data_IF_340962171658
#
_entry.id   IF_340962171658
#
_cell.length_a   1.000
_cell.length_b   1.000
_cell.length_c   1.000
_cell.angle_alpha   90.00
_cell.angle_beta   90.00
_cell.angle_gamma   90.00
#
_symmetry.space_group_name_H-M   'P 1'
#
loop_
_entity.id
_entity.type
_entity.pdbx_description
1 polymer ?
#
# COMPACT_ATOMS: atom_id res chain seq x y z
N UNK A 1 73.91 7.22 -14.32
CA UNK A 1 74.86 7.43 -13.08
C UNK A 1 74.42 7.18 -11.99
N UNK A 2 75.49 6.18 -11.28
CA UNK A 2 75.77 6.13 -9.60
C UNK A 2 74.32 6.39 -8.12
N UNK A 3 74.34 5.11 -7.55
CA UNK A 3 74.95 4.46 -6.61
C UNK A 3 75.00 5.45 -5.78
N UNK A 4 74.19 5.21 -4.36
CA UNK A 4 74.44 4.57 -2.74
C UNK A 4 73.05 3.83 -2.52
N UNK A 5 72.43 2.72 -1.41
CA UNK A 5 72.84 1.78 -0.68
C UNK A 5 73.49 2.23 0.59
N UNK A 6 72.68 1.82 1.58
CA UNK A 6 72.92 1.84 3.29
C UNK A 6 71.64 1.70 3.86
N UNK A 7 71.55 0.01 4.02
CA UNK A 7 71.63 -0.59 4.96
C UNK A 7 72.15 -0.07 6.58
N UNK A 8 71.34 -0.61 7.55
CA UNK A 8 71.52 -1.43 8.91
C UNK A 8 70.77 -0.72 9.61
N UNK A 9 70.09 -1.71 10.27
CA UNK A 9 70.00 -2.62 11.46
C UNK A 9 68.58 -1.53 12.75
N UNK A 10 67.92 -2.66 12.73
CA UNK A 10 67.59 -3.80 13.77
C UNK A 10 67.32 -3.02 15.19
N UNK A 11 66.22 -3.13 15.91
CA UNK A 11 66.02 -3.55 17.02
C UNK A 11 64.45 -3.85 17.51
N UNK A 12 64.08 -5.04 17.72
CA UNK A 12 62.72 -5.62 18.87
C UNK A 12 63.37 -4.97 19.86
N UNK A 13 61.82 -4.75 20.11
CA UNK A 13 61.71 -5.64 21.55
C UNK A 13 59.99 -6.20 21.49
N UNK A 14 59.89 -7.51 21.80
CA UNK A 14 59.23 -8.13 22.51
C UNK A 14 58.18 -7.41 23.21
N UNK A 15 57.02 -8.41 23.18
CA UNK A 15 55.70 -8.58 24.15
C UNK A 15 54.75 -7.27 23.99
N UNK A 16 53.47 -8.32 24.12
CA UNK A 16 52.24 -8.42 24.85
C UNK A 16 50.96 -9.42 23.47
N UNK A 17 50.96 -10.47 24.15
CA UNK A 17 50.64 -11.61 23.44
C UNK A 17 48.99 -11.42 24.57
N UNK A 18 47.84 -10.36 24.23
CA UNK A 18 46.71 -10.79 24.86
C UNK A 18 45.99 -11.16 24.36
N UNK A 19 45.77 -12.60 24.58
CA UNK A 19 44.83 -13.51 24.23
C UNK A 19 43.65 -13.18 24.70
N UNK A 20 43.16 -12.42 23.38
CA UNK A 20 41.46 -12.24 23.90
C UNK A 20 40.28 -13.44 23.35
N UNK A 21 40.30 -14.47 23.96
CA UNK A 21 39.23 -15.31 23.78
C UNK A 21 37.91 -14.97 23.61
N UNK A 22 37.38 -14.16 22.58
CA UNK A 22 36.60 -13.99 22.63
C UNK A 22 35.37 -15.49 21.80
N UNK A 23 34.25 -15.47 23.13
CA UNK A 23 33.79 -16.58 22.65
C UNK A 23 32.61 -16.40 21.67
N UNK A 24 33.37 -16.80 20.48
CA UNK A 24 31.83 -16.23 18.65
C UNK A 24 30.90 -17.73 19.80
N UNK A 25 29.68 -17.30 20.04
CA UNK A 25 28.49 -17.76 20.09
C UNK A 25 28.33 -18.10 18.78
N UNK A 26 28.36 -18.37 17.52
CA UNK A 26 27.13 -18.80 16.69
C UNK A 26 26.04 -19.28 17.15
N UNK A 27 24.94 -18.11 17.11
CA UNK A 27 23.87 -18.55 17.03
C UNK A 27 23.31 -18.94 15.73
N UNK A 28 23.25 -20.22 15.30
CA UNK A 28 23.11 -20.43 14.09
C UNK A 28 20.97 -20.51 13.89
N UNK A 29 20.81 -19.07 13.95
CA UNK A 29 19.48 -19.31 13.40
C UNK A 29 18.76 -19.33 12.71
N UNK A 30 17.97 -20.74 12.30
CA UNK A 30 17.75 -20.85 11.22
C UNK A 30 16.18 -19.79 10.81
N UNK A 31 16.55 -19.03 9.94
CA UNK A 31 15.65 -17.99 9.73
C UNK A 31 14.09 -18.55 9.23
N UNK A 32 13.50 -19.02 10.12
CA UNK A 32 12.03 -19.94 10.02
C UNK A 32 11.48 -18.93 9.70
N UNK A 33 10.83 -18.82 8.35
CA UNK A 33 10.16 -17.44 7.70
C UNK A 33 8.58 -18.20 8.55
N UNK A 34 8.16 -17.30 9.48
CA UNK A 34 7.13 -17.76 9.46
C UNK A 34 5.75 -17.65 8.55
N UNK A 35 5.31 -18.50 8.53
CA UNK A 35 3.64 -18.98 7.56
C UNK A 35 2.95 -17.47 7.67
N UNK A 36 2.72 -16.93 6.76
CA UNK A 36 1.63 -15.42 7.20
C UNK A 36 0.30 -16.58 7.20
N UNK A 37 0.25 -17.23 8.41
CA UNK A 37 -0.78 -17.63 9.03
C UNK A 37 -1.79 -16.01 9.57
N UNK A 38 -2.15 -15.75 8.17
CA UNK A 38 -3.26 -14.47 9.07
C UNK A 38 -3.94 -15.61 9.84
N UNK A 39 -3.96 -14.98 10.98
CA UNK A 39 -4.54 -15.96 12.45
C UNK A 39 -5.93 -14.51 12.07
N UNK A 40 -7.07 -15.54 11.64
CA UNK A 40 -8.46 -14.39 11.35
C UNK A 40 -8.83 -13.73 12.93
N UNK A 41 -7.83 -13.75 14.02
CA UNK A 41 -8.09 -13.11 14.94
C UNK A 41 -8.18 -11.54 14.46
N UNK A 42 -9.03 -10.60 14.25
CA UNK A 42 -9.84 -9.79 14.23
C UNK A 42 -8.98 -8.54 13.95
N UNK A 43 -7.99 -8.21 12.77
CA UNK A 43 -8.08 -7.12 12.28
C UNK A 43 -8.87 -6.16 12.68
N UNK A 44 -9.48 -5.04 13.95
CA UNK A 44 -10.27 -4.54 13.75
C UNK A 44 -10.03 -3.76 13.00
N UNK A 45 -10.94 -3.41 11.94
CA UNK A 45 -11.32 -2.04 11.08
C UNK A 45 -11.47 -1.19 11.67
N UNK A 46 -11.18 -0.09 11.10
CA UNK A 46 -11.47 1.13 11.73
C UNK A 46 -12.93 1.57 11.83
N UNK A 47 -13.80 2.18 12.68
CA UNK A 47 -15.44 2.67 12.50
C UNK A 47 -15.07 4.02 12.45
N UNK A 48 -15.99 4.08 10.97
CA UNK A 48 -16.44 5.55 10.76
C UNK A 48 -17.90 6.14 10.73
N UNK A 49 -18.44 7.88 11.38
CA UNK A 49 -19.56 7.62 11.41
C UNK A 49 -20.12 8.37 9.86
N UNK A 50 -20.11 6.89 8.80
CA UNK A 50 -20.90 6.85 7.77
C UNK A 50 -21.67 5.56 7.41
N UNK A 51 -22.55 5.18 7.12
CA UNK A 51 -22.93 4.13 6.37
C UNK A 51 -21.84 3.64 5.44
N UNK A 52 -21.47 2.31 6.10
CA UNK A 52 -21.00 0.95 5.41
C UNK A 52 -21.50 0.29 4.25
N UNK A 53 -20.83 0.70 2.54
CA UNK A 53 -21.47 0.19 1.55
C UNK A 53 -20.83 -1.27 0.85
N UNK A 54 -21.52 -2.82 1.46
CA UNK A 54 -20.96 -3.96 1.18
C UNK A 54 -20.45 -3.65 -1.01
N UNK A 55 -19.33 -4.07 -1.07
CA UNK A 55 -19.02 -4.00 -2.57
C UNK A 55 -18.95 -5.76 -3.03
N UNK A 56 -19.94 -6.00 -4.33
CA UNK A 56 -20.52 -7.39 -4.16
C UNK A 56 -18.88 -8.25 -4.74
N UNK A 57 -19.32 -9.61 -4.39
CA UNK A 57 -17.72 -10.57 -4.41
C UNK A 57 -18.50 -11.33 -5.71
N UNK A 58 -17.55 -11.49 -6.56
CA UNK A 58 -18.00 -12.21 -7.85
C UNK A 58 -17.34 -13.82 -7.44
N UNK A 59 -16.77 -13.99 -6.39
CA UNK A 59 -16.49 -15.42 -6.36
C UNK A 59 -16.81 -15.40 -4.91
N UNK A 60 -16.96 -16.36 -4.28
CA UNK A 60 -17.28 -16.50 -2.63
C UNK A 60 -15.47 -16.85 -1.87
N UNK A 61 -14.46 -17.22 -2.29
CA UNK A 61 -12.85 -17.20 -2.19
C UNK A 61 -12.78 -15.26 -2.25
N UNK A 62 -13.17 -14.29 -2.83
CA UNK A 62 -12.90 -12.98 -2.90
C UNK A 62 -12.83 -12.46 -1.73
N UNK A 63 -12.12 -11.59 -1.29
CA UNK A 63 -12.05 -10.38 0.21
C UNK A 63 -13.45 -9.87 0.61
N UNK A 64 -13.75 -10.02 1.63
CA UNK A 64 -15.28 -8.93 1.65
C UNK A 64 -14.64 -7.96 1.50
N UNK A 65 -15.13 -6.65 0.81
CA UNK A 65 -15.07 -5.40 1.15
C UNK A 65 -15.81 -4.25 1.08
N UNK A 66 -15.73 -3.51 1.75
CA UNK A 66 -16.90 -2.70 2.27
C UNK A 66 -16.31 -0.85 2.15
N UNK A 67 -17.11 0.10 2.05
CA UNK A 67 -16.54 0.94 1.56
C UNK A 67 -17.40 2.36 2.64
N UNK A 68 -16.81 3.36 3.24
CA UNK A 68 -18.14 4.10 3.79
C UNK A 68 -18.33 5.05 2.82
N UNK A 69 -20.23 5.47 2.56
CA UNK A 69 -20.73 6.05 1.86
C UNK A 69 -21.12 7.86 2.33
N UNK A 70 -20.27 8.50 2.44
CA UNK A 70 -20.06 10.06 2.91
C UNK A 70 -22.02 10.50 2.51
N UNK A 71 -22.66 11.13 2.91
CA UNK A 71 -23.33 12.14 2.14
C UNK A 71 -23.40 12.84 1.14
N UNK A 72 -24.20 12.85 -0.07
CA UNK A 72 -23.60 13.13 -1.20
C UNK A 72 -23.15 12.52 -2.47
N UNK A 73 -22.23 11.30 -1.77
CA UNK A 73 -21.34 10.38 -2.68
C UNK A 73 -22.67 9.24 -3.37
N UNK A 74 -22.75 9.55 -4.35
CA UNK A 74 -23.67 8.65 -5.37
C UNK A 74 -22.86 7.35 -5.71
N UNK A 75 -23.30 5.94 -5.75
CA UNK A 75 -22.95 4.42 -6.25
C UNK A 75 -23.09 5.25 -7.66
N UNK A 76 -22.15 4.66 -8.71
CA UNK A 76 -22.02 4.73 -10.26
C UNK A 76 -21.51 3.31 -10.50
N UNK A 77 -22.59 2.32 -11.26
CA UNK A 77 -22.36 1.14 -11.57
C UNK A 77 -22.17 0.60 -13.15
N UNK A 78 -22.26 1.55 -13.58
CA UNK A 78 -22.20 1.82 -15.47
C UNK A 78 -20.28 1.04 -15.47
N UNK A 79 -19.18 1.64 -14.80
CA UNK A 79 -18.10 1.16 -14.91
C UNK A 79 -17.76 -0.42 -14.30
N UNK A 80 -18.75 -1.25 -13.31
CA UNK A 80 -18.30 -2.13 -12.96
C UNK A 80 -18.19 -3.23 -13.45
N UNK A 81 -16.69 -3.56 -13.15
CA UNK A 81 -16.25 -4.49 -13.63
C UNK A 81 -15.12 -6.08 -13.14
N UNK A 82 -14.93 -6.87 -13.89
CA UNK A 82 -14.14 -8.05 -12.66
C UNK A 82 -13.29 -7.17 -12.06
N UNK A 83 -12.20 -5.77 -12.66
CA UNK A 83 -11.40 -5.33 -11.93
C UNK A 83 -11.82 -4.21 -11.32
N UNK A 84 -12.44 -3.33 -12.01
CA UNK A 84 -13.06 -2.31 -10.88
C UNK A 84 -14.75 -2.60 -10.07
N UNK A 85 -14.55 -2.72 -8.98
CA UNK A 85 -15.40 -3.41 -8.23
C UNK A 85 -16.60 -2.05 -7.74
N UNK A 86 -16.20 -1.02 -7.62
CA UNK A 86 -17.10 0.18 -7.21
C UNK A 86 -16.32 1.12 -7.44
N UNK A 87 -17.00 1.95 -7.76
CA UNK A 87 -17.14 3.46 -8.29
C UNK A 87 -18.20 4.56 -7.50
N UNK A 88 -17.91 5.72 -7.43
CA UNK A 88 -18.88 6.36 -6.46
C UNK A 88 -18.32 8.47 -6.49
N UNK A 89 -19.07 8.77 -7.25
CA UNK A 89 -18.92 10.56 -7.05
C UNK A 89 -19.76 11.40 -6.35
N UNK A 90 -19.40 12.83 -5.78
CA UNK A 90 -20.28 13.70 -5.20
C UNK A 90 -20.16 14.92 -6.30
N UNK A 91 -21.49 14.90 -6.67
CA UNK A 91 -21.44 16.00 -7.84
C UNK A 91 -21.77 17.16 -7.30
N UNK A 92 -21.97 17.56 -6.07
CA UNK A 92 -22.33 18.48 -5.01
C UNK A 92 -20.75 19.17 -4.80
N UNK A 93 -19.88 18.43 -4.36
CA UNK A 93 -18.28 18.72 -4.67
C UNK A 93 -17.53 18.97 -6.44
N UNK A 94 -18.45 19.12 -7.15
CA UNK A 94 -17.49 19.23 -8.40
C UNK A 94 -16.97 20.84 -8.30
N UNK A 95 -15.62 20.75 -8.83
CA UNK A 95 -15.11 21.94 -9.07
C UNK A 95 -14.26 21.71 -10.26
N UNK A 96 -14.01 22.37 -11.18
CA UNK A 96 -12.90 22.48 -12.54
C UNK A 96 -13.37 22.02 -13.23
N UNK A 97 -14.31 21.53 -13.27
CA UNK A 97 -15.08 20.84 -14.16
C UNK A 97 -15.34 19.07 -14.18
N UNK A 98 -14.65 18.90 -12.95
CA UNK A 98 -14.39 17.59 -12.61
C UNK A 98 -15.12 17.28 -10.64
N UNK A 99 -15.87 16.50 -10.75
CA UNK A 99 -16.61 15.86 -9.41
C UNK A 99 -15.63 14.96 -8.82
N UNK A 100 -15.29 14.92 -7.25
CA UNK A 100 -14.93 14.39 -6.49
C UNK A 100 -15.29 12.50 -7.01
N UNK A 101 -14.11 11.44 -7.32
CA UNK A 101 -14.76 10.23 -7.13
C UNK A 101 -13.54 9.38 -5.74
N UNK A 102 -14.44 8.14 -5.72
CA UNK A 102 -13.80 6.94 -5.01
C UNK A 102 -14.09 6.08 -5.83
N UNK A 103 -13.03 5.38 -6.15
CA UNK A 103 -12.70 3.98 -7.28
C UNK A 103 -12.45 2.78 -6.32
N UNK A 104 -12.67 1.70 -6.34
CA UNK A 104 -11.95 0.39 -5.98
C UNK A 104 -12.17 -0.88 -6.69
N UNK A 105 -10.59 -0.89 -7.04
CA UNK A 105 -10.37 -2.00 -7.90
C UNK A 105 -9.96 -3.45 -7.03
N UNK A 106 -10.17 -4.56 -7.13
CA UNK A 106 -9.71 -5.69 -6.95
C UNK A 106 -8.81 -6.19 -7.83
N UNK A 107 -7.80 -7.16 -7.34
CA UNK A 107 -7.02 -7.86 -8.58
C UNK A 107 -6.20 -8.85 -7.81
N UNK A 108 -6.14 -9.86 -8.37
CA UNK A 108 -5.70 -11.20 -7.80
C UNK A 108 -4.77 -11.96 -8.19
N UNK A 109 -3.71 -12.58 -7.68
CA UNK A 109 -2.39 -13.51 -8.25
C UNK A 109 -2.90 -14.60 -7.57
N UNK A 110 -2.30 -16.10 -8.26
CA UNK A 110 -1.95 -17.13 -7.43
C UNK A 110 -0.95 -16.96 -6.62
N UNK A 111 -0.85 -17.69 -5.58
CA UNK A 111 -0.01 -18.08 -4.34
C UNK A 111 0.10 -16.84 -3.62
N UNK A 112 0.60 -16.75 -2.23
CA UNK A 112 0.36 -16.28 -0.89
C UNK A 112 1.71 -15.74 -0.84
N UNK A 113 2.86 -16.24 -1.27
CA UNK A 113 4.13 -15.34 -0.99
C UNK A 113 4.76 -14.53 -1.57
N UNK A 114 4.05 -13.69 -2.30
CA UNK A 114 4.15 -12.17 -2.57
C UNK A 114 4.66 -11.30 -1.64
N UNK A 115 5.63 -10.91 -1.55
CA UNK A 115 6.25 -10.12 -0.73
C UNK A 115 5.54 -8.32 -1.13
N UNK A 116 4.66 -8.29 0.11
CA UNK A 116 3.44 -6.50 -0.16
C UNK A 116 4.50 -5.65 -0.44
N UNK A 117 5.47 -5.50 -0.55
CA UNK A 117 6.11 -4.18 -0.87
C UNK A 117 6.23 -4.43 -2.28
N UNK A 118 6.62 -5.55 -2.95
CA UNK A 118 7.33 -5.77 -4.23
C UNK A 118 5.62 -4.76 -5.20
N UNK A 119 4.81 -5.34 -4.58
CA UNK A 119 3.54 -5.37 -5.18
C UNK A 119 3.33 -3.95 -5.54
N UNK A 120 3.29 -2.90 -4.01
CA UNK A 120 3.52 -1.25 -4.20
C UNK A 120 4.67 -1.03 -4.73
N UNK A 121 5.50 -1.35 -5.29
CA UNK A 121 6.56 -0.76 -5.66
C UNK A 121 6.24 -0.75 -7.47
N UNK A 122 6.06 -2.01 -7.65
CA UNK A 122 5.26 -2.08 -9.36
C UNK A 122 3.91 -1.14 -9.66
N UNK A 123 3.07 -0.84 -8.34
CA UNK A 123 2.32 -0.01 -8.23
C UNK A 123 2.60 0.95 -8.95
N UNK A 124 3.42 1.58 -8.05
CA UNK A 124 4.05 2.94 -8.19
C UNK A 124 5.16 3.08 -8.86
N UNK A 125 5.40 2.48 -9.57
CA UNK A 125 5.95 2.36 -11.05
C UNK A 125 5.36 2.53 -12.43
N UNK A 126 3.67 1.92 -12.27
CA UNK A 126 2.39 1.88 -12.90
C UNK A 126 2.33 3.62 -12.71
N UNK A 127 2.09 4.12 -11.85
CA UNK A 127 1.60 5.50 -11.92
C UNK A 127 2.46 6.40 -12.56
N UNK A 128 3.90 6.44 -11.77
CA UNK A 128 4.60 6.96 -12.63
C UNK A 128 4.77 6.92 -14.12
N UNK A 129 4.91 5.42 -14.68
CA UNK A 129 4.31 5.76 -16.14
C UNK A 129 3.33 5.93 -17.06
N UNK A 130 2.22 6.17 -16.31
CA UNK A 130 0.92 6.91 -16.67
C UNK A 130 0.99 8.24 -16.40
N UNK A 131 2.45 8.75 -16.09
CA UNK A 131 2.30 10.48 -15.79
C UNK A 131 2.06 10.86 -14.80
N UNK A 132 1.86 10.03 -13.64
CA UNK A 132 1.50 10.65 -12.16
C UNK A 132 2.87 11.30 -11.70
N UNK A 133 2.84 12.44 -11.12
CA UNK A 133 4.40 13.44 -10.43
C UNK A 133 4.15 13.70 -9.38
N UNK A 134 4.61 14.13 -8.26
CA UNK A 134 4.47 14.68 -6.90
C UNK A 134 4.40 13.54 -6.01
N UNK A 135 5.18 12.48 -6.04
CA UNK A 135 4.59 11.00 -5.40
C UNK A 135 4.75 11.24 -4.03
N UNK A 136 4.15 10.80 -2.88
CA UNK A 136 4.36 10.96 -1.81
C UNK A 136 4.20 9.26 -0.99
N UNK A 137 4.91 8.58 -0.27
CA UNK A 137 4.32 7.31 0.28
C UNK A 137 4.35 7.26 1.98
N UNK A 138 3.11 6.52 2.48
CA UNK A 138 3.40 6.12 3.56
C UNK A 138 2.76 4.61 3.94
N UNK A 139 3.89 4.28 4.86
CA UNK A 139 2.94 2.87 5.18
C UNK A 139 2.26 2.59 6.12
N UNK A 140 1.02 1.59 5.91
CA UNK A 140 0.55 1.62 7.26
C UNK A 140 0.00 -0.11 7.21
N UNK A 141 -1.12 -0.17 7.83
CA UNK A 141 -1.84 -1.58 8.12
C UNK A 141 -3.67 -1.21 8.24
N UNK A 142 -4.37 -1.91 6.85
CA UNK A 142 -5.85 -1.88 6.92
C UNK A 142 -6.35 -2.90 7.20
N UNK A 143 -7.25 -2.93 8.45
CA UNK A 143 -8.12 -4.28 8.63
C UNK A 143 -6.88 -5.37 9.31
N UNK A 144 -4.97 -5.21 9.68
CA UNK A 144 -4.45 -5.55 9.87
C UNK A 144 -4.10 -5.85 9.26
N UNK A 145 -3.85 -6.29 7.52
CA UNK A 145 -3.45 -6.45 6.66
C UNK A 145 -2.30 -5.21 5.67
N UNK A 146 -0.94 -5.61 5.25
CA UNK A 146 0.00 -4.41 4.69
C UNK A 146 -0.58 -3.80 3.89
N UNK A 147 -0.57 -2.40 4.23
CA UNK A 147 -1.30 -1.20 3.32
C UNK A 147 -0.13 -0.14 2.86
N UNK A 148 -0.34 0.65 1.67
CA UNK A 148 0.90 2.05 1.41
C UNK A 148 -0.20 2.56 1.02
N UNK A 149 -0.23 4.40 1.23
CA UNK A 149 -1.10 5.44 0.85
C UNK A 149 0.12 5.77 -0.33
N UNK A 150 -0.50 5.87 -1.28
CA UNK A 150 0.45 7.10 -2.22
C UNK A 150 -0.51 8.16 -2.51
N UNK A 151 0.22 9.28 -2.44
CA UNK A 151 -0.46 10.46 -2.69
C UNK A 151 0.24 11.34 -3.89
N UNK A 152 -0.46 11.70 -4.74
CA UNK A 152 0.37 12.35 -6.23
C UNK A 152 -0.53 13.40 -7.22
N UNK A 153 -0.13 14.02 -7.95
CA UNK A 153 -1.27 14.45 -9.20
C UNK A 153 -1.15 13.95 -9.92
N UNK A 154 -2.24 13.59 -10.24
CA UNK A 154 -2.52 12.70 -11.70
C UNK A 154 -2.99 13.71 -12.69
N UNK A 155 -2.08 13.25 -13.90
CA UNK A 155 -2.07 14.50 -15.61
C UNK A 155 -3.06 14.70 -15.92
N UNK A 156 -3.50 15.70 -16.54
CA UNK A 156 -4.36 15.89 -17.36
C UNK A 156 -4.84 14.81 -18.20
N UNK A 157 -6.90 14.71 -18.15
CA UNK A 157 -6.98 13.53 -19.21
C UNK A 157 -8.11 13.99 -20.11
N UNK A 158 -7.69 14.42 -21.64
CA UNK A 158 -8.79 15.53 -22.39
C UNK A 158 -8.99 16.42 -21.72
N UNK A 159 -10.57 17.00 -21.27
CA UNK A 159 -10.80 18.35 -20.63
C UNK A 159 -10.43 18.56 -19.22
N UNK A 160 -10.08 17.11 -18.62
CA UNK A 160 -10.16 16.68 -17.17
C UNK A 160 -8.55 17.23 -16.61
N UNK A 161 -8.50 18.63 -15.48
CA UNK A 161 -7.52 19.58 -14.81
C UNK A 161 -6.73 18.05 -14.48
N UNK A 162 -5.08 18.36 -14.24
CA UNK A 162 -4.61 17.61 -13.30
C UNK A 162 -5.25 18.04 -12.19
N UNK A 163 -4.98 16.59 -10.90
CA UNK A 163 -5.49 16.37 -9.75
C UNK A 163 -5.23 15.83 -9.06
N UNK A 164 -5.59 16.14 -7.50
CA UNK A 164 -4.73 15.53 -6.59
C UNK A 164 -5.33 14.13 -6.69
N UNK A 165 -4.64 12.96 -6.58
CA UNK A 165 -5.13 11.26 -6.20
C UNK A 165 -4.53 11.13 -4.46
N UNK A 166 -5.10 10.41 -3.87
CA UNK A 166 -4.29 9.53 -2.71
C UNK A 166 -5.22 7.87 -3.74
N UNK A 167 -4.21 6.87 -3.19
CA UNK A 167 -4.59 5.72 -3.11
C UNK A 167 -4.24 4.94 -1.57
N UNK A 168 -5.05 4.13 -1.87
CA UNK A 168 -4.88 2.96 -0.41
C UNK A 168 -5.04 2.05 -0.68
N UNK A 169 -3.68 1.24 -0.95
CA UNK A 169 -3.64 -0.28 -1.44
C UNK A 169 -3.30 -0.96 -0.53
N UNK A 170 -3.95 -2.26 -0.43
CA UNK A 170 -4.15 -3.14 0.44
C UNK A 170 -3.75 -4.52 0.11
N UNK A 171 -2.87 -5.24 0.90
CA UNK A 171 -2.38 -6.72 0.02
C UNK A 171 -2.67 -7.38 1.45
N UNK A 172 -3.57 -8.81 0.89
CA UNK A 172 -3.89 -9.61 1.69
C UNK A 172 -4.03 -10.51 0.90
N UNK A 173 -3.92 -12.00 1.90
CA UNK A 173 -3.82 -13.38 1.28
C UNK A 173 -4.73 -13.78 2.00
N UNK A 174 -5.65 -15.16 0.84
CA UNK A 174 -6.70 -15.86 1.63
C UNK A 174 -6.29 -16.82 0.23
N UNK A 175 -6.59 -18.22 1.31
CA UNK A 175 -6.24 -19.48 0.71
C UNK A 175 -5.25 -19.54 0.16
N UNK A 176 -5.14 -19.75 -1.61
CA UNK A 176 -4.03 -19.75 -1.84
C UNK A 176 -3.95 -18.95 -3.07
N UNK A 177 -4.37 -17.52 -2.60
CA UNK A 177 -4.00 -16.09 -3.70
C UNK A 177 -4.42 -14.86 -3.24
N UNK A 178 -3.35 -14.36 -3.24
CA UNK A 178 -2.95 -12.48 -3.16
C UNK A 178 -3.99 -12.09 -3.76
N UNK A 179 -4.42 -11.24 -3.15
CA UNK A 179 -5.39 -9.37 -3.51
C UNK A 179 -4.77 -8.72 -3.32
N UNK A 180 -4.76 -7.31 -4.28
CA UNK A 180 -4.62 -6.14 -3.85
C UNK A 180 -6.04 -6.02 -4.07
N UNK A 181 -6.07 -4.76 -2.62
CA UNK A 181 -7.33 -3.63 -3.32
C UNK A 181 -6.83 -2.56 -3.49
N UNK A 182 -7.29 -1.89 -4.09
CA UNK A 182 -6.72 -0.67 -4.34
C UNK A 182 -8.21 0.28 -4.19
N UNK A 183 -8.29 1.13 -3.15
CA UNK A 183 -9.38 2.38 -3.07
C UNK A 183 -8.63 3.50 -3.49
N UNK A 184 -8.75 4.24 -4.60
CA UNK A 184 -8.25 5.83 -5.08
C UNK A 184 -9.51 6.58 -4.76
N UNK A 185 -9.14 7.97 -4.50
CA UNK A 185 -9.73 8.88 -4.38
C UNK A 185 -9.45 10.31 -4.81
N UNK A 186 -9.75 10.94 -5.95
CA UNK A 186 -8.97 12.30 -6.53
C UNK A 186 -10.26 13.34 -6.89
N UNK A 187 -9.66 14.54 -6.38
CA UNK A 187 -10.33 16.13 -6.42
C UNK A 187 -9.85 17.09 -7.24
N UNK A 188 -10.31 17.74 -8.20
CA UNK A 188 -9.42 19.16 -8.58
C UNK A 188 -9.73 20.10 -7.56
N UNK A 189 -10.27 20.18 -6.28
CA UNK A 189 -10.23 20.85 -5.43
C UNK A 189 -9.85 20.15 -4.08
N UNK A 190 -9.12 20.00 -3.54
CA UNK A 190 -8.55 19.29 -2.23
C UNK A 190 -8.33 19.45 -0.71
N UNK A 191 -8.52 20.82 -0.67
CA UNK A 191 -8.34 21.97 0.02
C UNK A 191 -10.10 22.13 0.42
N UNK A 192 -11.04 21.37 -0.26
CA UNK A 192 -12.24 21.78 0.14
C UNK A 192 -12.40 21.04 1.42
N UNK A 193 -12.77 21.58 3.13
CA UNK A 193 -12.62 21.04 3.37
C UNK A 193 -14.33 19.76 3.86
N UNK A 194 -15.02 19.86 3.38
CA UNK A 194 -15.97 18.66 2.98
C UNK A 194 -15.36 17.77 2.69
N UNK A 195 -14.93 17.61 1.29
CA UNK A 195 -14.17 16.80 0.34
C UNK A 195 -12.66 16.22 1.37
N UNK A 196 -12.04 17.03 1.93
CA UNK A 196 -11.33 16.42 2.79
C UNK A 196 -11.87 15.75 4.17
N UNK A 197 -12.82 16.24 4.65
CA UNK A 197 -13.31 15.45 5.55
C UNK A 197 -14.12 13.96 4.90
N UNK A 198 -14.47 13.92 3.83
CA UNK A 198 -15.12 12.73 3.40
C UNK A 198 -14.19 11.52 2.87
N UNK A 199 -13.14 11.91 2.16
CA UNK A 199 -11.96 11.77 1.41
C UNK A 199 -11.29 10.87 2.89
N UNK A 200 -10.69 11.18 4.11
CA UNK A 200 -10.44 10.88 5.31
C UNK A 200 -11.48 9.83 5.74
N UNK A 201 -12.48 10.21 5.79
CA UNK A 201 -14.11 8.69 6.18
C UNK A 201 -13.78 7.75 5.27
N UNK A 202 -14.08 8.15 3.92
CA UNK A 202 -13.68 6.99 3.17
C UNK A 202 -12.29 6.31 3.51
N UNK A 203 -11.33 6.70 3.43
CA UNK A 203 -9.67 5.80 3.41
C UNK A 203 -9.77 4.93 4.57
N UNK A 204 -10.15 5.80 5.95
CA UNK A 204 -10.08 4.91 6.96
C UNK A 204 -10.83 3.98 7.23
N UNK A 205 -12.09 4.58 6.65
CA UNK A 205 -13.23 3.30 7.07
C UNK A 205 -13.15 1.85 6.22
N UNK A 206 -12.52 2.12 4.77
CA UNK A 206 -12.52 1.17 4.01
C UNK A 206 -12.42 0.10 4.45
N UNK A 207 -12.64 -1.40 4.11
CA UNK A 207 -12.58 -2.76 5.09
C UNK A 207 -12.14 -3.66 4.01
N UNK A 208 -11.45 -4.96 4.12
CA UNK A 208 -11.10 -5.40 3.36
C UNK A 208 -10.99 -7.01 4.79
N UNK A 209 -12.31 -7.62 4.36
CA UNK A 209 -12.55 -9.07 5.36
C UNK A 209 -12.12 -10.16 4.81
N UNK A 210 -11.71 -11.02 5.33
CA UNK A 210 -11.78 -12.41 5.65
C UNK A 210 -13.42 -12.96 4.46
N UNK A 211 -13.07 -13.95 3.26
CA UNK A 211 -14.18 -14.64 2.89
C UNK A 211 -15.21 -15.12 3.60
N UNK A 212 -16.50 -15.70 3.40
CA UNK A 212 -16.84 -16.69 3.94
C UNK A 212 -16.02 -17.82 4.50
N UNK A 213 -16.17 -18.53 5.66
CA UNK A 213 -15.84 -20.15 5.50
C UNK A 213 -16.61 -21.06 4.87
N UNK A 214 -15.87 -21.65 3.88
CA UNK A 214 -16.66 -22.45 2.73
C UNK A 214 -17.54 -23.68 3.49
#
# INVERSE_FOLDING_TARGET
MRFIRNVLQASLPLAALCLLTGCNTVVAGTAVRAPMTSDPTSGHCQEVPAPLMSIEQQRTSEPKLRIPQPPGWQRLRLLDSQLLRYSSRNDDLAARGFAPTAVVTLESTPGTTTDPQQLFDREKAGLSRFGATNLTTSKTTLCGYPAEIVKYTGPPMGNIPARNVTTLEVVAGFDDTTYVATLTIQSSDPDNPTYAQDAKTILTGFQILAPDAA
#
